data_IF_498032773633
#
_entry.id   IF_498032773633
#
_cell.length_a   1.000
_cell.length_b   1.000
_cell.length_c   1.000
_cell.angle_alpha   90.00
_cell.angle_beta   90.00
_cell.angle_gamma   90.00
#
_symmetry.space_group_name_H-M   'P 1'
#
loop_
_entity.id
_entity.type
_entity.pdbx_description
1 polymer ?
#
# COMPACT_ATOMS: atom_id res chain seq x y z
N UNK A 1 -15.61 -15.20 -2.78
CA UNK A 1 -15.80 -14.65 -3.70
C UNK A 1 -14.98 -15.81 -5.38
N UNK A 2 -15.96 -16.10 -6.38
CA UNK A 2 -14.82 -16.59 -6.86
C UNK A 2 -14.05 -16.49 -7.82
N UNK A 3 -13.85 -14.77 -8.31
CA UNK A 3 -13.30 -13.92 -9.02
C UNK A 3 -11.61 -14.11 -8.04
N UNK A 4 -11.77 -14.21 -6.88
CA UNK A 4 -10.49 -14.28 -5.92
C UNK A 4 -10.04 -15.25 -6.37
N UNK A 5 -10.37 -16.48 -6.29
CA UNK A 5 -9.69 -17.88 -6.47
C UNK A 5 -8.88 -18.06 -7.87
N UNK A 6 -9.91 -17.17 -9.31
CA UNK A 6 -8.93 -17.29 -10.23
C UNK A 6 -7.54 -16.66 -10.31
N UNK A 7 -7.88 -14.94 -10.11
CA UNK A 7 -7.13 -14.32 -9.45
C UNK A 7 -6.06 -14.81 -9.19
N UNK A 8 -6.11 -15.35 -7.44
CA UNK A 8 -5.43 -15.65 -6.73
C UNK A 8 -4.11 -16.85 -7.10
N UNK A 9 -4.60 -17.88 -7.93
CA UNK A 9 -3.79 -18.57 -8.78
C UNK A 9 -3.00 -17.91 -10.14
N UNK A 10 -3.44 -16.84 -10.67
CA UNK A 10 -2.52 -16.11 -11.35
C UNK A 10 -1.55 -15.69 -10.64
N UNK A 11 -2.21 -14.83 -10.06
CA UNK A 11 -0.76 -13.75 -8.80
C UNK A 11 0.19 -14.78 -8.40
N UNK A 12 -0.24 -15.89 -7.57
CA UNK A 12 0.65 -16.88 -6.90
C UNK A 12 1.65 -17.07 -8.50
N UNK A 13 1.08 -17.61 -9.37
CA UNK A 13 2.19 -18.04 -10.30
C UNK A 13 2.98 -16.81 -10.85
N UNK A 14 2.50 -15.65 -11.08
CA UNK A 14 3.01 -14.42 -11.25
C UNK A 14 4.24 -14.15 -10.02
N UNK A 15 3.79 -14.36 -8.97
CA UNK A 15 4.58 -14.38 -7.54
C UNK A 15 5.82 -15.11 -7.78
N UNK A 16 5.26 -16.48 -8.28
CA UNK A 16 6.42 -17.07 -8.02
C UNK A 16 7.64 -16.78 -9.27
N UNK A 17 7.36 -16.34 -10.71
CA UNK A 17 8.19 -15.87 -11.36
C UNK A 17 9.15 -14.86 -10.58
N UNK A 18 8.24 -13.66 -9.85
CA UNK A 18 8.71 -12.28 -9.71
C UNK A 18 10.02 -12.86 -9.05
N UNK A 19 9.66 -13.89 -7.30
CA UNK A 19 10.31 -14.21 -7.10
C UNK A 19 12.08 -15.05 -7.53
N UNK A 20 11.62 -15.67 -8.13
CA UNK A 20 12.83 -16.13 -9.02
C UNK A 20 13.82 -15.15 -9.43
N UNK A 21 12.65 -14.18 -10.10
CA UNK A 21 13.99 -12.89 -10.86
C UNK A 21 14.64 -11.90 -10.01
N UNK A 22 13.77 -11.92 -8.75
CA UNK A 22 13.94 -11.30 -7.59
C UNK A 22 15.41 -11.77 -6.97
N UNK A 23 15.69 -12.73 -7.00
CA UNK A 23 16.82 -13.68 -6.28
C UNK A 23 18.17 -13.37 -7.08
N UNK A 24 17.58 -13.53 -8.31
CA UNK A 24 18.98 -13.26 -9.12
C UNK A 24 19.00 -11.22 -9.39
N UNK A 25 18.33 -10.41 -8.70
CA UNK A 25 18.90 -9.30 -8.77
C UNK A 25 18.84 -8.63 -7.57
N UNK A 26 20.23 -8.90 -6.95
CA UNK A 26 20.47 -8.57 -5.76
C UNK A 26 20.63 -6.86 -5.12
N UNK A 27 19.26 -6.53 -5.75
CA UNK A 27 19.32 -5.26 -5.01
C UNK A 27 17.94 -4.41 -5.33
N UNK A 28 16.84 -5.74 -5.15
CA UNK A 28 15.20 -5.36 -4.89
C UNK A 28 15.13 -4.63 -2.96
N UNK A 29 14.00 -3.66 -2.88
CA UNK A 29 14.15 -2.89 -2.15
C UNK A 29 12.92 -3.95 -0.92
N UNK A 30 13.16 -4.40 -0.31
CA UNK A 30 11.68 -5.30 1.04
C UNK A 30 10.60 -4.15 0.57
N UNK A 31 9.48 -4.56 0.63
CA UNK A 31 8.20 -3.62 0.80
C UNK A 31 7.38 -3.87 1.67
N UNK A 32 7.48 -4.92 2.73
CA UNK A 32 6.66 -5.32 3.52
C UNK A 32 7.40 -5.54 4.87
N UNK A 33 6.90 -4.88 5.94
CA UNK A 33 6.96 -4.48 7.43
C UNK A 33 6.14 -5.10 8.55
N UNK A 34 6.81 -4.98 9.47
CA UNK A 34 5.71 -5.52 10.30
C UNK A 34 5.82 -4.39 11.40
N UNK A 35 4.83 -3.56 11.67
CA UNK A 35 4.32 -2.43 12.77
C UNK A 35 5.55 -2.35 13.91
N UNK A 36 5.61 -3.48 14.68
CA UNK A 36 6.12 -3.49 15.65
C UNK A 36 7.60 -3.93 15.85
N UNK A 37 8.04 -3.45 14.96
CA UNK A 37 9.70 -4.01 14.73
C UNK A 37 10.23 -2.36 14.50
N UNK A 38 11.18 -2.13 15.64
CA UNK A 38 11.96 -0.82 15.64
C UNK A 38 12.80 -0.49 14.24
N UNK A 39 13.03 -1.84 13.38
CA UNK A 39 13.94 -1.99 12.44
C UNK A 39 13.08 -1.46 11.34
N UNK A 40 11.83 -1.89 11.50
CA UNK A 40 11.31 -1.86 9.93
C UNK A 40 11.08 0.04 10.42
N UNK A 41 10.57 0.47 11.16
CA UNK A 41 10.29 2.45 10.90
C UNK A 41 11.51 2.77 10.59
N UNK A 42 13.03 1.87 10.71
CA UNK A 42 14.08 2.77 10.12
C UNK A 42 14.54 2.35 9.12
N UNK A 43 14.00 1.40 8.45
CA UNK A 43 13.89 0.89 6.64
C UNK A 43 12.88 1.54 6.17
N UNK A 44 11.72 1.70 6.93
CA UNK A 44 10.48 3.11 6.25
C UNK A 44 11.32 4.32 6.06
N UNK A 45 11.35 4.94 7.37
CA UNK A 45 12.40 5.91 7.19
C UNK A 45 13.45 6.35 5.72
N UNK A 46 14.20 5.36 6.02
CA UNK A 46 15.34 5.46 4.90
C UNK A 46 14.84 5.44 3.53
N UNK A 47 13.79 4.57 3.16
CA UNK A 47 12.87 4.21 2.31
C UNK A 47 12.45 5.78 1.84
N UNK A 48 11.67 6.32 2.32
CA UNK A 48 11.41 7.80 2.45
C UNK A 48 12.43 8.85 1.92
N UNK A 49 13.24 8.39 3.03
CA UNK A 49 14.74 9.58 2.70
C UNK A 49 15.19 9.34 1.28
N UNK A 50 15.17 8.64 0.97
CA UNK A 50 16.01 7.96 -0.08
C UNK A 50 15.19 8.53 -1.41
N UNK A 51 14.27 7.95 -1.57
CA UNK A 51 13.23 8.40 -2.49
C UNK A 51 12.51 10.04 -2.80
N UNK A 52 12.24 10.97 -1.28
CA UNK A 52 12.54 11.94 -1.29
C UNK A 52 13.37 12.46 -2.07
N UNK A 53 14.65 12.00 -2.12
CA UNK A 53 16.10 12.59 -2.40
C UNK A 53 15.87 14.46 -2.09
N UNK A 54 15.70 14.28 -0.64
CA UNK A 54 16.28 15.86 0.06
C UNK A 54 15.64 16.50 -0.05
N UNK A 55 14.67 17.02 -1.03
CA UNK A 55 13.22 17.54 -1.52
C UNK A 55 12.70 17.93 -0.40
N UNK A 56 11.67 19.08 -0.15
CA UNK A 56 11.56 19.61 1.32
C UNK A 56 10.09 18.20 1.03
N UNK A 57 9.46 18.45 2.46
CA UNK A 57 7.89 17.51 2.51
C UNK A 57 7.52 18.58 2.46
N UNK A 58 6.15 18.02 2.51
CA UNK A 58 5.08 19.30 3.05
C UNK A 58 3.58 18.34 2.58
N UNK A 59 2.64 18.91 3.27
CA UNK A 59 0.94 18.17 2.69
C UNK A 59 0.54 19.08 1.93
N UNK A 60 -0.02 18.57 1.09
CA UNK A 60 -0.51 19.28 0.12
C UNK A 60 -2.22 18.53 -0.26
N UNK A 61 -2.89 19.85 -0.17
CA UNK A 61 -4.30 20.00 -0.27
C UNK A 61 -5.11 19.64 -1.68
N UNK A 62 -5.70 18.60 -1.70
CA UNK A 62 -6.72 18.55 -3.28
C UNK A 62 -7.74 18.85 -2.84
N UNK A 63 -8.29 19.09 -3.74
CA UNK A 63 -9.59 19.03 -4.15
C UNK A 63 -10.47 18.12 -4.76
N UNK A 64 -11.27 17.01 -4.15
CA UNK A 64 -12.16 16.31 -4.57
C UNK A 64 -13.18 16.24 -4.60
N UNK A 65 -14.03 16.53 -5.58
CA UNK A 65 -15.82 16.86 -5.47
C UNK A 65 -15.99 17.55 -4.57
N UNK A 66 -16.04 18.28 -4.37
CA UNK A 66 -16.62 19.64 -2.95
C UNK A 66 -15.41 19.09 -1.34
N UNK A 67 -14.38 18.33 -1.73
CA UNK A 67 -14.05 17.64 -0.32
C UNK A 67 -12.72 18.22 -0.41
N UNK A 68 -12.19 18.63 0.64
CA UNK A 68 -10.31 18.64 0.80
C UNK A 68 -10.44 17.22 0.64
N UNK A 69 -9.04 17.01 0.45
CA UNK A 69 -8.02 15.59 0.64
C UNK A 69 -6.71 15.95 1.07
N UNK A 70 -6.63 16.05 2.33
CA UNK A 70 -4.73 16.18 2.52
C UNK A 70 -3.85 14.87 2.08
N UNK A 71 -2.87 15.58 0.87
CA UNK A 71 -1.86 14.40 0.55
C UNK A 71 -0.80 14.61 1.97
N UNK A 72 -0.36 13.28 2.40
CA UNK A 72 0.20 13.64 3.50
C UNK A 72 1.78 13.04 2.96
N UNK A 73 2.64 14.43 3.66
CA UNK A 73 4.00 14.06 3.13
C UNK A 73 4.64 13.83 2.11
N UNK A 74 3.97 14.44 1.28
CA UNK A 74 4.28 14.47 0.00
C UNK A 74 5.91 15.03 -0.72
N UNK A 75 6.41 14.46 -1.23
CA UNK A 75 8.04 15.21 -1.76
C UNK A 75 8.30 14.38 -2.81
N UNK A 76 8.92 14.61 -3.80
CA UNK A 76 9.33 14.15 -5.07
C UNK A 76 8.75 12.55 -5.72
N UNK A 77 7.08 12.83 -5.48
CA UNK A 77 6.19 11.72 -5.84
C UNK A 77 6.30 10.58 -5.26
N UNK A 78 6.92 10.67 -4.03
CA UNK A 78 6.43 9.91 -2.60
C UNK A 78 5.60 10.38 -1.50
N UNK A 79 4.42 9.71 -1.33
CA UNK A 79 3.71 10.19 0.33
C UNK A 79 3.43 8.98 1.03
N UNK A 80 2.97 9.39 1.92
CA UNK A 80 3.37 9.00 3.15
C UNK A 80 2.60 9.22 4.54
N UNK A 81 1.38 8.05 4.80
CA UNK A 81 0.48 7.56 4.83
C UNK A 81 0.53 6.53 6.31
N UNK A 82 -0.42 7.15 7.50
CA UNK A 82 -0.88 6.38 8.33
C UNK A 82 -2.42 6.00 7.43
N UNK A 83 -2.06 4.37 8.27
CA UNK A 83 -3.85 3.49 7.58
C UNK A 83 -4.28 4.29 7.72
N UNK A 84 -5.20 5.50 8.86
CA UNK A 84 -6.31 5.77 9.27
C UNK A 84 -6.69 7.03 8.02
N UNK A 85 -5.30 7.68 7.64
CA UNK A 85 -5.72 8.66 7.10
C UNK A 85 -6.11 8.93 5.99
N UNK A 86 -5.58 7.57 5.01
CA UNK A 86 -5.59 7.12 3.73
C UNK A 86 -7.59 6.50 3.77
N UNK A 87 -7.43 5.42 4.30
CA UNK A 87 -8.28 4.52 4.34
C UNK A 87 -9.73 4.46 5.87
N UNK A 88 -9.26 5.61 6.53
CA UNK A 88 -10.36 6.15 7.30
C UNK A 88 -11.47 6.54 6.79
N UNK A 89 -12.58 6.92 7.80
CA UNK A 89 -13.72 7.65 7.09
C UNK A 89 -13.67 8.58 6.09
N UNK A 90 -14.56 8.84 5.35
CA UNK A 90 -14.94 10.06 3.93
C UNK A 90 -13.72 9.75 2.95
N UNK A 91 -13.38 8.63 2.67
CA UNK A 91 -12.35 8.53 2.17
C UNK A 91 -12.66 7.22 1.02
N UNK A 92 -12.42 7.70 -0.42
CA UNK A 92 -13.08 6.68 -1.20
C UNK A 92 -12.16 6.31 -2.59
N UNK A 93 -12.85 5.85 -3.54
CA UNK A 93 -12.08 5.80 -5.01
C UNK A 93 -12.00 7.16 -5.75
N UNK A 94 -12.73 8.11 -5.64
CA UNK A 94 -12.29 9.40 -6.23
C UNK A 94 -10.90 10.06 -5.75
N UNK A 95 -10.72 9.91 -3.93
CA UNK A 95 -9.33 10.71 -3.09
C UNK A 95 -8.25 9.58 -3.89
N UNK A 96 -8.83 8.31 -4.00
CA UNK A 96 -7.01 7.64 -4.90
C UNK A 96 -6.67 7.91 -5.67
N UNK A 97 -7.93 8.06 -7.09
CA UNK A 97 -7.31 8.35 -8.53
C UNK A 97 -6.52 10.00 -8.65
N UNK A 98 -7.33 10.81 -7.73
CA UNK A 98 -6.80 11.78 -7.50
C UNK A 98 -5.51 11.76 -6.69
N UNK A 99 -4.97 11.15 -6.01
CA UNK A 99 -3.88 10.73 -5.32
C UNK A 99 -2.89 10.20 -6.24
N UNK A 100 -3.12 9.27 -7.08
CA UNK A 100 -2.39 8.61 -7.95
C UNK A 100 -1.62 9.45 -9.02
N UNK A 101 -2.13 10.91 -9.02
CA UNK A 101 -1.65 11.48 -10.69
C UNK A 101 -0.68 12.26 -9.65
N UNK A 102 -0.40 12.25 -8.23
CA UNK A 102 1.00 13.11 -7.61
C UNK A 102 2.16 12.27 -7.73
N UNK A 103 2.02 10.92 -7.36
CA UNK A 103 2.72 9.68 -6.92
C UNK A 103 3.55 8.77 -7.70
N UNK A 104 4.47 8.85 -7.55
CA UNK A 104 5.01 7.47 -8.23
C UNK A 104 5.13 5.72 -6.83
N UNK A 105 5.06 6.45 -5.76
CA UNK A 105 5.41 5.66 -4.46
C UNK A 105 4.41 6.38 -3.41
N UNK A 106 4.50 5.05 -2.89
CA UNK A 106 2.82 5.78 -1.45
C UNK A 106 3.75 4.55 -0.61
N UNK A 107 3.87 5.14 0.49
CA UNK A 107 4.08 4.30 2.12
C UNK A 107 2.83 4.70 2.95
N UNK A 108 2.38 3.29 3.19
CA UNK A 108 1.19 3.35 4.03
C UNK A 108 1.41 2.87 5.95
N UNK A 109 1.25 3.22 6.54
CA UNK A 109 2.28 2.48 8.05
C UNK A 109 0.70 2.24 8.83
N UNK A 110 1.05 1.16 9.40
CA UNK A 110 0.56 0.69 10.62
C UNK A 110 -0.91 0.27 10.20
N UNK A 111 -1.02 -1.14 9.04
CA UNK A 111 -2.29 -1.74 8.44
C UNK A 111 -2.48 -2.40 9.64
N UNK A 112 -3.55 -2.40 9.70
CA UNK A 112 -4.32 -3.73 11.07
C UNK A 112 -4.92 -4.48 10.57
N UNK A 113 -4.90 -5.57 11.61
CA UNK A 113 -5.73 -6.93 11.26
C UNK A 113 -7.12 -6.43 11.25
N UNK A 114 -7.45 -6.62 9.85
CA UNK A 114 -8.93 -6.98 9.53
C UNK A 114 -9.55 -7.48 10.42
N UNK A 115 -9.24 -8.59 11.32
CA UNK A 115 -10.52 -9.53 11.39
C UNK A 115 -10.68 -8.97 12.50
N UNK A 116 -10.49 -7.76 13.16
CA UNK A 116 -10.69 -6.82 14.75
C UNK A 116 -11.57 -5.65 14.05
N UNK A 117 -12.06 -5.20 12.61
CA UNK A 117 -11.83 -4.16 12.15
C UNK A 117 -13.71 -4.11 11.57
N UNK A 118 -13.99 -3.28 10.93
CA UNK A 118 -15.76 -3.45 10.20
C UNK A 118 -14.88 -3.52 9.04
N UNK A 119 -15.93 -4.07 8.39
CA UNK A 119 -15.72 -4.95 6.43
C UNK A 119 -15.09 -3.17 5.61
N UNK A 120 -15.84 -2.07 6.33
CA UNK A 120 -15.62 -1.18 4.85
C UNK A 120 -14.31 -0.47 5.08
N UNK A 121 -13.19 -0.93 6.53
CA UNK A 121 -11.79 -0.43 6.02
C UNK A 121 -11.30 -1.06 5.29
N UNK A 122 -12.04 -2.43 5.58
CA UNK A 122 -10.53 -3.48 4.54
C UNK A 122 -11.45 -3.38 3.14
N UNK A 123 -12.46 -2.69 3.07
CA UNK A 123 -13.36 -2.54 1.24
C UNK A 123 -12.54 -1.71 1.10
N UNK A 124 -12.12 -0.79 1.80
CA UNK A 124 -11.29 0.98 0.86
C UNK A 124 -10.08 0.28 0.91
N UNK A 125 -9.03 -0.35 1.72
CA UNK A 125 -7.78 -0.56 1.48
C UNK A 125 -7.70 -1.53 0.59
N UNK A 126 -8.85 -2.52 0.22
CA UNK A 126 -8.56 -3.51 -1.02
C UNK A 126 -8.45 -2.44 -2.37
N UNK A 127 -9.81 -2.01 -2.59
CA UNK A 127 -9.86 -0.91 -3.44
C UNK A 127 -8.96 -0.03 -3.63
N UNK A 128 -8.36 0.75 -2.70
CA UNK A 128 -6.47 1.36 -2.70
C UNK A 128 -5.58 0.92 -3.65
N UNK A 129 -5.53 -0.53 -2.84
CA UNK A 129 -4.38 -1.71 -3.24
C UNK A 129 -4.54 -1.39 -4.86
N UNK A 130 -5.58 -2.12 -5.43
CA UNK A 130 -6.08 -2.30 -6.88
C UNK A 130 -6.03 -1.67 -7.86
N UNK A 131 -6.24 -0.10 -7.27
CA UNK A 131 -5.87 0.70 -8.52
C UNK A 131 -4.10 1.52 -8.20
N UNK A 132 -3.37 0.83 -7.23
CA UNK A 132 -2.09 1.47 -7.14
C UNK A 132 -1.15 0.37 -7.75
N UNK A 133 -1.96 -0.81 -8.06
CA UNK A 133 -1.49 -2.04 -9.03
C UNK A 133 -1.62 -1.76 -10.05
N UNK A 134 -2.83 -1.27 -10.91
CA UNK A 134 -3.33 -1.08 -11.84
C UNK A 134 -2.72 0.23 -12.75
N UNK A 135 -2.48 0.99 -11.46
CA UNK A 135 -1.27 2.22 -12.05
C UNK A 135 -0.29 2.39 -12.06
N UNK A 136 0.52 0.97 -11.41
CA UNK A 136 1.92 0.77 -11.40
C UNK A 136 2.54 1.47 -10.58
N UNK A 137 1.85 1.86 -9.31
CA UNK A 137 2.42 2.51 -8.12
C UNK A 137 2.85 1.70 -7.16
N UNK A 138 4.47 2.18 -6.88
CA UNK A 138 5.04 1.50 -6.03
C UNK A 138 4.70 1.79 -4.43
N UNK A 139 4.48 -0.07 -3.74
CA UNK A 139 3.69 0.01 -2.66
C UNK A 139 4.64 -0.27 -1.26
N UNK A 140 4.98 0.27 -0.66
CA UNK A 140 5.63 0.01 1.11
C UNK A 140 4.13 -0.06 2.05
N UNK A 141 4.44 -0.68 2.87
CA UNK A 141 3.60 -1.07 3.86
C UNK A 141 3.99 -1.59 5.13
N UNK A 142 3.60 -1.25 6.72
CA UNK A 142 3.74 -1.83 7.71
C UNK A 142 2.48 -2.15 8.30
N UNK A 143 2.47 -3.44 8.65
CA UNK A 143 1.57 -3.76 9.04
C UNK A 143 1.36 -4.90 10.43
N UNK A 144 0.29 -4.69 10.48
CA UNK A 144 0.53 -5.54 12.53
C UNK A 144 0.93 -7.20 12.25
N UNK A 145 0.78 -7.28 11.28
CA UNK A 145 0.64 -9.01 10.93
C UNK A 145 0.97 -9.06 9.46
N UNK A 146 1.81 -10.75 9.27
CA UNK A 146 2.19 -10.62 8.37
C UNK A 146 1.37 -10.91 7.19
N UNK A 147 1.21 -10.54 5.64
CA UNK A 147 0.37 -10.41 4.67
C UNK A 147 -0.38 -11.69 5.07
N UNK A 148 0.12 -13.19 4.84
CA UNK A 148 -0.28 -13.76 5.14
C UNK A 148 -1.46 -14.23 6.60
N UNK A 149 -1.19 -13.57 7.17
CA UNK A 149 -2.07 -13.59 8.63
C UNK A 149 -2.93 -12.74 9.23
N UNK A 150 -2.76 -11.74 8.19
CA UNK A 150 -3.71 -10.35 8.08
C UNK A 150 -5.13 -10.85 8.11
N UNK A 151 -5.98 -10.75 9.33
CA UNK A 151 -7.32 -11.20 9.40
C UNK A 151 -8.64 -11.08 8.27
N UNK A 152 -9.28 -11.15 8.24
CA UNK A 152 -10.60 -10.83 7.24
C UNK A 152 -11.80 -10.48 7.65
N UNK A 153 -12.57 -8.81 7.81
CA UNK A 153 -13.91 -8.98 8.04
C UNK A 153 -14.76 -9.77 7.06
N UNK A 154 -14.72 -10.10 5.55
CA UNK A 154 -14.93 -11.04 4.95
C UNK A 154 -13.96 -11.90 4.16
N UNK A 155 -14.79 -12.68 3.85
CA UNK A 155 -13.45 -13.53 3.01
C UNK A 155 -13.22 -12.58 1.57
N UNK A 156 -11.78 -12.27 1.66
CA UNK A 156 -11.30 -11.99 0.44
C UNK A 156 -9.54 -12.30 0.07
N UNK A 157 -9.00 -12.55 -0.98
CA UNK A 157 -7.67 -12.52 -1.39
C UNK A 157 -7.24 -11.64 -1.09
N UNK A 158 -5.74 -11.41 -1.03
CA UNK A 158 -4.62 -10.54 -0.40
C UNK A 158 -3.82 -10.50 -1.93
N UNK A 159 -4.31 -10.80 -3.20
CA UNK A 159 -3.77 -11.40 -4.13
C UNK A 159 -3.23 -10.09 -4.92
N UNK A 160 -3.56 -8.79 -5.00
CA UNK A 160 -2.98 -7.93 -5.90
C UNK A 160 -1.81 -7.20 -4.52
N UNK A 161 -2.12 -7.44 -3.40
CA UNK A 161 -1.28 -6.70 -1.92
C UNK A 161 0.48 -7.78 -2.63
N UNK A 162 0.35 -9.14 -2.79
CA UNK A 162 1.10 -10.21 -2.78
C UNK A 162 1.95 -9.60 -3.96
N UNK A 163 1.04 -8.88 -4.72
CA UNK A 163 2.19 -8.82 -6.39
C UNK A 163 2.45 -7.72 -6.07
N UNK A 164 1.99 -6.38 -5.08
CA UNK A 164 3.32 -5.49 -4.94
C UNK A 164 4.01 -5.70 -3.72
N UNK A 165 4.21 -7.13 -3.14
CA UNK A 165 5.28 -7.62 -2.46
C UNK A 165 6.98 -7.92 -3.79
N UNK A 166 6.14 -8.33 -5.10
CA UNK A 166 7.04 -8.88 -5.80
C UNK A 166 7.35 -7.56 -7.03
N UNK A 167 6.75 -6.55 -7.19
CA UNK A 167 6.96 -5.45 -7.54
C UNK A 167 7.95 -4.48 -6.93
#
# INVERSE_FOLDING_TARGET
>A
VSWSRGLGDVYKRQLSIDIDYRTRSLKEEKNFFLSNSPVSKLKINDIFSIHSNKTSVEDKVISVKKRNFVVKNLSNRIARFQFNEICGDNRGTEDYLELIKLIDRLIIENVPNFGNTNSNLQERFINLIDILYDNKIKLYLSTEKEISDLGSAYPVSYTHLRAHETN
#
